data_IF_716059320665
#
_entry.id   IF_716059320665
#
_cell.length_a   1.000
_cell.length_b   1.000
_cell.length_c   1.000
_cell.angle_alpha   90.00
_cell.angle_beta   90.00
_cell.angle_gamma   90.00
#
_symmetry.space_group_name_H-M   'P 1'
#
loop_
_entity.id
_entity.type
_entity.pdbx_description
1 polymer ?
#
# COMPACT_ATOMS: atom_id res chain seq x y z
N UNK A 1 19.66 13.51 -18.83
CA UNK A 1 19.63 13.20 -17.56
C UNK A 1 19.73 13.72 -16.19
N UNK A 2 19.06 14.55 -15.95
CA UNK A 2 19.09 14.58 -14.31
C UNK A 2 19.13 13.90 -13.11
N UNK A 3 20.53 13.75 -12.69
CA UNK A 3 20.01 13.32 -11.55
C UNK A 3 19.54 13.44 -10.42
N UNK A 4 18.70 13.01 -10.28
CA UNK A 4 17.65 13.68 -9.02
C UNK A 4 18.50 13.12 -7.55
N UNK A 5 19.24 13.99 -6.54
CA UNK A 5 19.27 13.91 -5.57
C UNK A 5 18.44 14.59 -4.53
N UNK A 6 17.93 13.76 -3.66
CA UNK A 6 17.35 14.73 -2.52
C UNK A 6 18.16 14.57 -1.43
N UNK A 7 18.67 15.77 -0.29
CA UNK A 7 19.52 15.76 0.76
C UNK A 7 18.30 15.93 1.59
N UNK A 8 18.74 15.21 3.17
CA UNK A 8 18.08 15.57 4.14
C UNK A 8 18.54 16.14 5.26
N UNK A 9 18.68 17.24 5.66
CA UNK A 9 20.01 17.31 6.90
C UNK A 9 18.70 17.73 8.34
N UNK A 10 19.30 17.50 9.04
CA UNK A 10 18.65 17.37 10.69
C UNK A 10 19.65 17.25 11.78
N UNK A 11 19.49 17.74 12.96
CA UNK A 11 19.58 17.78 14.35
C UNK A 11 19.27 16.52 15.38
N UNK A 12 20.07 15.53 15.44
CA UNK A 12 18.71 14.46 16.95
C UNK A 12 19.73 14.38 17.68
N UNK A 13 19.37 15.11 18.90
CA UNK A 13 20.06 14.82 20.22
C UNK A 13 21.42 14.99 20.06
N UNK A 14 22.74 14.38 20.29
CA UNK A 14 23.86 14.66 19.99
C UNK A 14 24.48 14.11 19.01
N UNK A 15 24.06 13.91 17.42
CA UNK A 15 24.43 13.89 16.62
C UNK A 15 23.45 15.01 15.52
N UNK A 16 23.94 15.27 14.46
CA UNK A 16 23.57 16.14 13.09
C UNK A 16 23.63 14.38 12.12
N UNK A 17 22.37 14.74 11.53
CA UNK A 17 22.21 13.51 10.39
C UNK A 17 22.43 13.90 8.97
N UNK A 18 22.70 13.61 8.39
CA UNK A 18 22.58 13.71 6.79
C UNK A 18 22.57 12.31 6.18
N UNK A 19 21.05 12.88 5.44
CA UNK A 19 20.40 11.68 4.24
C UNK A 19 20.41 12.12 2.80
N UNK A 20 20.99 11.47 2.05
CA UNK A 20 20.78 11.49 0.62
C UNK A 20 21.08 10.06 -0.19
N UNK A 21 20.16 10.57 -1.36
CA UNK A 21 18.92 9.60 -1.54
C UNK A 21 19.38 9.87 -3.22
N UNK A 22 19.97 9.15 -3.89
CA UNK A 22 20.46 9.86 -5.20
C UNK A 22 20.22 8.64 -6.54
N UNK A 23 18.77 9.32 -6.91
CA UNK A 23 18.51 8.10 -8.13
C UNK A 23 19.17 7.79 -9.17
N UNK A 24 19.48 6.54 -9.61
CA UNK A 24 20.26 6.12 -10.54
C UNK A 24 19.65 5.53 -11.75
N UNK A 25 18.93 4.53 -11.75
CA UNK A 25 18.38 4.16 -12.97
C UNK A 25 16.80 3.95 -12.49
N UNK A 26 15.71 3.24 -12.93
CA UNK A 26 14.40 2.97 -12.60
C UNK A 26 14.76 1.98 -12.15
N UNK A 27 13.73 1.93 -10.73
CA UNK A 27 13.83 1.38 -9.54
C UNK A 27 15.57 0.74 -8.78
N UNK A 28 16.52 2.03 -9.27
CA UNK A 28 17.47 1.79 -8.44
C UNK A 28 17.80 3.39 -7.95
N UNK A 29 17.94 3.12 -6.54
CA UNK A 29 19.05 4.20 -5.68
C UNK A 29 19.99 4.42 -5.07
N UNK A 30 21.00 5.29 -4.43
CA UNK A 30 21.90 4.58 -3.46
C UNK A 30 21.51 5.36 -2.89
N UNK A 31 21.01 5.21 -1.40
CA UNK A 31 20.77 5.97 0.17
C UNK A 31 22.13 5.85 0.76
N UNK A 32 22.25 7.26 1.22
CA UNK A 32 23.56 7.58 2.18
C UNK A 32 23.35 7.87 3.37
N UNK A 33 23.49 7.51 4.56
CA UNK A 33 23.46 8.12 6.04
C UNK A 33 24.64 8.25 6.78
N UNK A 34 24.58 9.42 6.82
CA UNK A 34 26.36 10.17 8.11
C UNK A 34 25.26 10.91 9.13
N UNK A 35 25.84 10.35 10.21
CA UNK A 35 25.97 10.99 11.07
C UNK A 35 27.23 11.11 12.00
N UNK A 36 27.52 12.98 12.15
CA UNK A 36 28.45 13.65 12.82
C UNK A 36 28.17 13.81 14.44
N UNK A 37 29.24 13.54 15.19
CA UNK A 37 28.93 14.06 16.51
C UNK A 37 28.76 15.44 16.74
N UNK A 38 27.87 16.32 17.23
CA UNK A 38 27.93 17.70 17.44
C UNK A 38 28.33 18.57 18.17
N UNK A 39 29.36 17.80 19.60
CA UNK A 39 30.65 18.08 20.08
C UNK A 39 31.47 17.41 20.28
N UNK A 40 31.35 16.52 21.18
CA UNK A 40 32.29 15.76 21.43
C UNK A 40 31.90 14.26 21.01
N UNK A 41 32.82 13.16 20.95
CA UNK A 41 32.20 11.73 20.27
C UNK A 41 31.04 11.14 21.41
N UNK A 42 30.55 10.86 20.71
CA UNK A 42 29.26 10.17 21.49
C UNK A 42 29.12 8.82 21.98
N UNK A 43 29.41 8.20 22.94
CA UNK A 43 29.19 6.83 23.56
C UNK A 43 27.74 5.90 23.31
N UNK A 44 27.84 4.69 21.76
CA UNK A 44 27.28 4.39 21.21
C UNK A 44 27.29 3.20 21.37
N UNK A 45 26.25 2.20 21.98
CA UNK A 45 26.43 0.02 21.69
C UNK A 45 26.29 0.14 20.39
N UNK A 46 25.65 0.60 19.84
CA UNK A 46 25.72 0.00 18.03
C UNK A 46 24.50 1.64 17.31
N UNK A 47 24.80 1.44 16.26
CA UNK A 47 24.56 2.64 14.68
C UNK A 47 24.02 1.43 13.74
N UNK A 48 23.14 1.35 13.37
CA UNK A 48 22.46 0.62 12.03
C UNK A 48 21.20 1.26 11.56
N UNK A 49 21.24 0.93 9.86
CA UNK A 49 20.26 1.42 9.07
C UNK A 49 19.48 0.06 9.18
N UNK A 50 18.10 0.39 9.49
CA UNK A 50 17.02 -0.67 10.12
C UNK A 50 16.06 -0.99 8.91
N UNK A 51 15.46 -1.81 8.60
CA UNK A 51 14.53 -2.02 7.17
C UNK A 51 13.50 -3.14 8.08
N UNK A 52 12.26 -2.54 8.22
CA UNK A 52 11.44 -3.73 9.00
C UNK A 52 10.89 -4.62 7.59
N UNK A 53 10.83 -5.94 7.88
CA UNK A 53 10.10 -7.30 7.69
C UNK A 53 9.00 -7.51 8.04
N UNK A 54 7.68 -7.51 7.98
CA UNK A 54 6.44 -7.98 8.42
C UNK A 54 6.52 -9.59 8.87
N UNK A 55 6.59 -9.99 9.46
CA UNK A 55 6.65 -12.30 9.39
C UNK A 55 5.48 -12.51 8.44
N UNK A 56 5.77 -12.47 7.24
CA UNK A 56 4.65 -13.06 6.35
C UNK A 56 5.29 -14.71 5.64
N UNK A 57 4.41 -15.31 6.09
CA UNK A 57 4.96 -17.07 5.23
C UNK A 57 5.03 -17.03 4.05
N UNK A 58 5.35 -15.79 3.16
CA UNK A 58 4.93 -15.67 1.74
C UNK A 58 6.38 -15.14 1.50
N UNK A 59 7.39 -14.41 2.60
CA UNK A 59 8.55 -13.74 2.34
C UNK A 59 10.06 -14.60 1.89
N UNK A 60 10.23 -14.42 1.07
CA UNK A 60 12.07 -15.34 0.71
C UNK A 60 12.71 -14.30 1.23
N UNK A 61 13.65 -14.35 2.04
CA UNK A 61 15.50 -13.77 2.18
C UNK A 61 16.21 -14.44 1.48
N UNK A 62 16.91 -14.09 0.89
CA UNK A 62 18.13 -14.60 0.51
C UNK A 62 19.15 -13.51 0.39
N UNK A 63 20.49 -14.02 1.18
CA UNK A 63 21.87 -13.20 1.46
C UNK A 63 22.57 -14.09 0.97
N UNK A 64 23.66 -13.17 0.31
CA UNK A 64 24.42 -13.27 -1.15
C UNK A 64 24.35 -14.70 -1.62
N UNK A 65 23.06 -14.59 -2.67
CA UNK A 65 22.26 -15.39 -3.15
C UNK A 65 21.82 -16.79 -2.42
N UNK A 66 22.21 -16.91 -1.20
CA UNK A 66 21.82 -18.18 -0.47
C UNK A 66 20.33 -17.76 0.40
N UNK A 67 19.41 -18.76 -0.27
CA UNK A 67 18.11 -18.62 0.55
C UNK A 67 18.08 -18.73 2.38
N UNK A 68 17.79 -18.02 2.93
CA UNK A 68 17.74 -17.97 4.73
C UNK A 68 16.21 -18.07 5.33
N UNK A 69 16.04 -19.90 5.76
CA UNK A 69 14.74 -19.91 6.67
C UNK A 69 14.50 -19.37 7.28
N UNK A 70 12.88 -18.21 6.99
CA UNK A 70 12.48 -17.24 8.34
C UNK A 70 11.25 -18.16 9.01
N UNK A 71 11.94 -18.32 10.26
CA UNK A 71 11.10 -19.28 11.53
C UNK A 71 9.44 -19.16 11.05
N UNK A 72 8.49 -19.59 11.14
CA UNK A 72 7.13 -19.69 10.81
C UNK A 72 6.46 -19.29 11.44
N UNK A 73 7.06 -19.44 12.67
CA UNK A 73 6.76 -18.23 14.45
C UNK A 73 7.76 -17.57 15.12
N UNK A 74 7.45 -16.14 15.17
CA UNK A 74 8.04 -14.87 15.65
C UNK A 74 8.85 -16.09 17.06
N UNK A 75 10.03 -15.49 17.13
CA UNK A 75 11.51 -15.58 18.16
C UNK A 75 12.22 -14.56 18.02
N UNK A 76 12.50 -14.33 19.07
CA UNK A 76 13.47 -13.05 19.61
C UNK A 76 14.83 -13.14 19.76
N UNK A 77 15.17 -13.41 18.32
CA UNK A 77 16.63 -14.51 18.48
C UNK A 77 16.56 -13.76 16.61
N UNK A 78 18.44 -14.06 16.20
CA UNK A 78 19.29 -14.03 14.97
C UNK A 78 18.52 -14.47 14.60
N UNK A 79 17.96 -14.55 13.14
CA UNK A 79 18.22 -15.44 12.00
C UNK A 79 19.28 -15.38 11.13
N UNK A 80 19.84 -14.29 11.02
CA UNK A 80 21.02 -14.14 10.46
C UNK A 80 22.32 -13.31 11.21
N UNK A 81 23.25 -13.72 11.55
CA UNK A 81 24.49 -12.44 11.45
C UNK A 81 25.32 -12.84 10.78
N UNK A 82 26.60 -11.70 10.14
CA UNK A 82 27.42 -11.83 9.47
C UNK A 82 27.97 -10.62 8.77
N UNK A 83 29.01 -10.85 7.99
CA UNK A 83 29.23 -9.97 6.32
C UNK A 83 28.29 -10.55 5.56
N UNK A 84 27.80 -9.33 5.15
CA UNK A 84 27.14 -9.46 3.70
C UNK A 84 27.46 -8.34 2.55
N UNK A 85 26.80 -9.16 1.38
CA UNK A 85 27.61 -8.07 0.04
C UNK A 85 25.71 -7.84 -0.78
N UNK A 86 25.01 -8.85 -0.58
CA UNK A 86 24.04 -8.52 -1.58
C UNK A 86 22.62 -9.13 -0.19
N UNK A 87 21.54 -8.47 -0.09
CA UNK A 87 20.06 -9.01 0.31
C UNK A 87 19.50 -9.01 0.03
N UNK A 88 18.30 -10.27 -0.56
CA UNK A 88 17.08 -9.93 -1.49
C UNK A 88 15.96 -10.02 -0.71
N UNK A 89 14.86 -9.48 -0.69
CA UNK A 89 13.86 -10.15 0.14
C UNK A 89 12.84 -9.67 -0.97
N UNK A 90 12.30 -11.08 -1.32
CA UNK A 90 11.33 -11.06 -2.42
C UNK A 90 9.48 -11.78 -1.48
N UNK A 91 8.50 -11.14 -1.97
CA UNK A 91 7.16 -12.28 -1.72
C UNK A 91 6.12 -12.15 -3.11
N UNK A 92 5.34 -12.76 -2.96
CA UNK A 92 4.47 -13.06 -4.11
C UNK A 92 4.19 -11.98 -5.29
N UNK A 93 4.74 -10.92 -4.76
CA UNK A 93 4.19 -9.29 -5.14
C UNK A 93 5.17 -8.99 -6.08
N UNK A 94 6.72 -9.20 -5.37
CA UNK A 94 7.96 -8.42 -5.88
C UNK A 94 8.96 -8.52 -4.70
N UNK A 95 9.79 -7.95 -5.27
CA UNK A 95 10.87 -7.70 -4.15
C UNK A 95 11.59 -6.18 -4.21
N UNK A 96 12.67 -6.24 -3.31
CA UNK A 96 13.72 -5.48 -3.31
C UNK A 96 15.17 -5.92 -3.17
N UNK A 97 15.91 -5.21 -3.76
CA UNK A 97 17.25 -6.25 -3.34
C UNK A 97 18.15 -4.87 -2.60
N UNK A 98 19.38 -4.84 -1.76
CA UNK A 98 20.32 -4.19 -0.93
C UNK A 98 21.38 -4.79 -1.10
N UNK A 99 22.57 -4.30 -1.64
CA UNK A 99 23.87 -4.10 -2.02
C UNK A 99 24.47 -3.19 -1.30
N UNK A 100 26.27 -3.97 -1.06
CA UNK A 100 27.11 -2.75 -0.45
C UNK A 100 27.98 -3.56 0.35
N UNK A 101 29.03 -3.00 1.08
CA UNK A 101 29.69 -3.60 1.59
C UNK A 101 29.44 -3.36 3.41
N UNK A 102 28.52 -4.62 4.03
CA UNK A 102 28.43 -4.29 5.47
C UNK A 102 28.05 -5.63 6.21
N UNK A 103 28.09 -4.98 7.74
CA UNK A 103 27.30 -6.50 8.56
C UNK A 103 25.94 -6.68 8.34
N UNK A 104 25.26 -7.73 8.54
CA UNK A 104 23.76 -7.83 8.45
C UNK A 104 23.37 -8.32 9.84
N UNK A 105 22.70 -8.18 10.56
CA UNK A 105 21.85 -9.11 11.11
C UNK A 105 20.07 -9.02 10.48
N UNK A 106 19.51 -10.42 11.01
CA UNK A 106 18.54 -10.55 10.49
C UNK A 106 17.75 -10.82 12.31
N UNK A 107 17.15 -10.18 12.58
CA UNK A 107 16.54 -10.21 14.08
C UNK A 107 15.06 -10.32 14.39
N UNK A 108 14.53 -10.90 14.87
CA UNK A 108 12.98 -11.22 15.29
C UNK A 108 13.30 -9.83 16.01
N UNK A 109 11.94 -9.29 16.33
CA UNK A 109 12.09 -7.87 17.15
C UNK A 109 10.78 -7.24 17.83
N UNK A 110 10.27 -7.04 17.52
CA UNK A 110 8.55 -6.84 17.89
C UNK A 110 7.43 -7.39 17.09
N UNK A 111 6.53 -6.69 17.85
CA UNK A 111 5.31 -7.25 17.22
C UNK A 111 4.28 -5.25 17.58
N UNK A 112 3.91 -5.11 16.29
CA UNK A 112 2.84 -3.98 16.25
C UNK A 112 1.46 -4.46 16.16
N UNK A 113 0.20 -4.08 16.65
CA UNK A 113 -0.83 -5.01 16.64
C UNK A 113 -0.82 -6.36 16.65
N UNK A 114 -1.26 -6.94 15.84
CA UNK A 114 -0.74 -8.32 15.15
C UNK A 114 -0.38 -8.78 14.39
N UNK A 115 0.44 -7.46 13.89
CA UNK A 115 1.99 -7.93 13.35
C UNK A 115 3.12 -8.43 13.84
N UNK A 116 3.85 -9.13 13.78
CA UNK A 116 5.28 -9.60 14.15
C UNK A 116 6.09 -9.33 12.54
N UNK A 117 7.49 -8.53 13.36
CA UNK A 117 8.36 -7.66 12.57
C UNK A 117 9.98 -8.78 12.17
N UNK A 118 10.42 -9.21 11.66
CA UNK A 118 11.83 -8.76 11.51
C UNK A 118 12.39 -7.67 11.19
N UNK A 119 13.42 -7.50 11.50
CA UNK A 119 14.46 -6.09 11.76
C UNK A 119 15.90 -6.82 10.46
N UNK A 120 15.86 -5.69 9.62
CA UNK A 120 17.11 -6.23 8.77
C UNK A 120 18.14 -5.29 9.53
N UNK A 121 19.48 -5.13 9.73
CA UNK A 121 19.89 -4.30 10.67
C UNK A 121 21.45 -4.52 9.94
N UNK A 122 21.50 -3.08 8.98
CA UNK A 122 22.69 -2.98 8.22
C UNK A 122 24.09 -1.80 8.78
N UNK A 123 24.82 -2.61 9.14
CA UNK A 123 26.04 -1.35 9.54
C UNK A 123 27.31 -1.71 8.76
N UNK A 124 28.06 -0.66 8.98
CA UNK A 124 29.35 -0.67 8.32
C UNK A 124 30.55 -1.73 8.06
N UNK A 125 30.81 -2.31 7.26
CA UNK A 125 31.71 -3.73 7.70
C UNK A 125 33.01 -3.07 8.62
N UNK A 126 33.44 -2.24 9.15
CA UNK A 126 34.12 -1.64 9.84
C UNK A 126 33.72 -1.87 11.58
N UNK A 127 34.66 -2.10 12.08
CA UNK A 127 34.32 -2.40 13.94
C UNK A 127 33.58 -1.33 14.36
N UNK A 128 32.41 -1.45 14.77
CA UNK A 128 31.75 -0.20 15.38
C UNK A 128 32.65 0.34 16.50
N UNK A 129 33.24 1.46 16.42
CA UNK A 129 33.98 2.55 17.26
C UNK A 129 33.11 2.57 19.04
N UNK A 130 33.28 1.86 20.10
CA UNK A 130 32.71 2.52 21.35
C UNK A 130 32.69 4.10 21.33
N UNK A 131 33.03 4.74 20.94
CA UNK A 131 33.01 6.36 20.95
C UNK A 131 32.73 7.07 19.21
N UNK A 132 31.26 7.52 18.88
CA UNK A 132 31.23 7.57 17.98
C UNK A 132 31.54 8.92 17.37
N UNK A 133 32.49 9.62 16.77
CA UNK A 133 32.51 10.77 16.43
C UNK A 133 31.57 11.11 14.65
N UNK A 134 32.13 10.28 13.76
CA UNK A 134 31.12 10.27 13.16
C UNK A 134 30.88 8.50 12.64
N UNK A 135 29.61 8.41 11.71
CA UNK A 135 29.17 7.40 11.15
C UNK A 135 28.86 7.40 9.99
N UNK A 136 28.94 6.41 9.15
CA UNK A 136 28.70 6.13 7.65
C UNK A 136 28.21 5.14 7.47
N UNK A 137 27.05 5.00 6.86
CA UNK A 137 26.37 3.71 6.01
C UNK A 137 25.89 4.40 4.36
N UNK A 138 26.49 3.46 3.42
CA UNK A 138 26.10 3.51 1.81
C UNK A 138 25.51 2.13 1.72
N UNK A 139 23.94 2.17 0.70
CA UNK A 139 23.77 1.43 0.38
C UNK A 139 22.63 1.81 -1.06
N UNK A 140 23.40 0.30 -1.95
CA UNK A 140 22.75 0.33 -3.43
C UNK A 140 21.59 -0.26 -2.83
N UNK A 141 20.14 0.39 -2.95
CA UNK A 141 18.56 -0.34 -3.15
C UNK A 141 18.39 -0.50 -4.54
N UNK A 142 17.68 -1.59 -4.97
CA UNK A 142 17.18 -1.66 -6.54
C UNK A 142 15.62 -2.31 -5.98
N UNK A 143 14.36 -1.81 -5.79
CA UNK A 143 13.35 -2.50 -6.28
C UNK A 143 13.01 -3.13 -7.60
N UNK A 144 12.33 -4.40 -7.77
CA UNK A 144 11.80 -5.03 -8.68
C UNK A 144 10.44 -4.06 -9.21
N UNK A 145 10.38 -2.87 -9.86
CA UNK A 145 9.72 -2.08 -10.37
C UNK A 145 9.16 -2.38 -11.52
N UNK A 146 9.53 -3.53 -11.94
CA UNK A 146 8.82 -4.61 -13.62
C UNK A 146 7.56 -4.67 -12.94
N UNK A 147 6.86 -4.34 -12.17
CA UNK A 147 5.53 -4.35 -11.59
C UNK A 147 4.73 -3.01 -12.03
N UNK A 148 4.99 -1.70 -11.92
CA UNK A 148 4.67 -0.46 -11.73
C UNK A 148 4.03 -0.37 -13.40
N UNK A 149 4.27 -0.84 -14.48
CA UNK A 149 3.91 -1.21 -16.06
C UNK A 149 2.60 -2.05 -16.08
N UNK A 150 1.76 -2.07 -14.82
CA UNK A 150 0.55 -2.97 -14.87
C UNK A 150 -0.03 -2.24 -15.56
N UNK A 151 -0.38 -2.87 -17.26
CA UNK A 151 -1.53 -2.78 -17.67
C UNK A 151 -2.81 -2.84 -17.02
N UNK A 152 -3.53 -1.77 -16.93
CA UNK A 152 -4.95 -1.94 -16.92
C UNK A 152 -6.31 -1.18 -17.81
N UNK A 153 -7.30 -1.86 -17.89
CA UNK A 153 -8.69 -1.39 -18.76
C UNK A 153 -9.43 -1.44 -18.46
N UNK A 154 -9.90 -0.22 -18.12
CA UNK A 154 -11.49 0.24 -17.26
C UNK A 154 -12.20 -0.58 -17.80
N UNK A 155 -13.02 -1.02 -16.83
CA UNK A 155 -14.39 -1.96 -17.07
C UNK A 155 -15.64 -0.61 -16.27
N UNK A 156 -16.42 -1.25 -17.54
CA UNK A 156 -17.64 -0.09 -17.62
C UNK A 156 -18.62 -0.32 -16.91
N UNK A 157 -18.71 0.53 -15.32
CA UNK A 157 -20.06 0.15 -14.45
C UNK A 157 -21.22 1.18 -15.01
N UNK A 158 -21.39 2.07 -15.47
CA UNK A 158 -22.12 3.02 -15.42
C UNK A 158 -23.56 2.87 -15.65
N UNK A 159 -23.82 1.66 -16.41
CA UNK A 159 -25.04 0.56 -16.23
C UNK A 159 -25.50 0.21 -15.26
N UNK A 160 -24.88 0.38 -13.67
CA UNK A 160 -25.10 -0.37 -12.94
C UNK A 160 -24.93 0.84 -11.67
N UNK A 161 -24.43 1.81 -11.63
CA UNK A 161 -24.65 2.70 -11.17
C UNK A 161 -25.98 3.87 -10.50
N UNK A 162 -26.04 3.57 -9.26
CA UNK A 162 -27.53 4.27 -8.94
C UNK A 162 -27.17 5.43 -8.15
N UNK A 163 -26.10 6.37 -7.49
CA UNK A 163 -25.86 7.61 -7.16
C UNK A 163 -24.58 7.91 -7.64
N UNK A 164 -24.80 8.98 -6.88
CA UNK A 164 -23.65 10.33 -7.57
C UNK A 164 -23.13 10.56 -5.97
N UNK A 165 -21.83 11.21 -6.79
CA UNK A 165 -20.38 11.92 -6.09
C UNK A 165 -20.92 12.55 -5.61
N UNK A 166 -21.62 13.42 -5.91
CA UNK A 166 -22.31 14.95 -5.60
C UNK A 166 -23.71 14.69 -4.88
N UNK A 167 -24.02 14.98 -3.69
CA UNK A 167 -25.18 15.10 -2.77
C UNK A 167 -25.79 16.69 -2.89
N UNK A 168 -26.30 16.99 -4.19
CA UNK A 168 -26.92 18.46 -4.52
C UNK A 168 -28.18 18.51 -3.99
N UNK A 169 -29.03 17.75 -4.32
CA UNK A 169 -30.22 17.65 -4.37
C UNK A 169 -30.89 17.50 -5.44
N UNK A 170 -30.09 17.29 -6.50
CA UNK A 170 -30.86 16.86 -7.48
C UNK A 170 -30.89 15.35 -8.24
N UNK A 171 -29.36 14.92 -7.37
CA UNK A 171 -29.06 13.85 -7.31
C UNK A 171 -28.92 13.24 -6.19
N UNK A 172 -29.65 12.13 -5.36
CA UNK A 172 -29.50 11.20 -4.02
C UNK A 172 -27.26 11.26 -4.17
N UNK A 173 -27.14 11.64 -3.57
CA UNK A 173 -25.58 11.51 -2.71
C UNK A 173 -25.22 9.74 -2.30
N UNK A 174 -24.22 9.68 -2.46
CA UNK A 174 -23.81 8.09 -1.77
C UNK A 174 -23.60 7.80 -0.63
N UNK A 175 -23.73 9.19 0.13
CA UNK A 175 -23.84 8.85 1.78
C UNK A 175 -25.16 9.90 2.14
N UNK A 176 -25.69 10.38 1.08
CA UNK A 176 -27.27 10.89 1.68
C UNK A 176 -26.93 12.22 2.55
N UNK A 177 -25.98 12.61 2.99
CA UNK A 177 -25.68 13.84 4.28
C UNK A 177 -25.47 14.79 3.45
N UNK A 178 -25.44 15.35 2.47
CA UNK A 178 -25.56 16.73 1.88
C UNK A 178 -24.47 17.39 1.32
N UNK A 179 -23.87 18.35 0.70
CA UNK A 179 -23.15 19.18 -0.26
C UNK A 179 -22.05 19.03 0.37
N UNK A 180 -22.01 19.17 1.86
CA UNK A 180 -20.78 18.89 2.33
C UNK A 180 -20.05 17.76 3.06
N UNK A 181 -20.62 16.59 2.94
CA UNK A 181 -20.19 15.21 2.81
C UNK A 181 -20.05 14.54 1.52
N UNK A 182 -19.62 14.69 0.72
CA UNK A 182 -19.60 14.43 -0.94
C UNK A 182 -18.49 14.16 -1.69
N UNK A 183 -18.33 13.48 -2.50
CA UNK A 183 -16.74 13.28 -3.55
C UNK A 183 -16.97 14.43 -4.47
N UNK A 184 -17.29 15.19 -4.40
CA UNK A 184 -17.48 16.67 -4.96
C UNK A 184 -16.34 16.85 -6.00
N UNK A 185 -15.16 16.51 -4.88
CA UNK A 185 -13.92 16.75 -5.22
C UNK A 185 -12.85 16.26 -6.55
N UNK A 186 -13.86 14.63 -6.77
CA UNK A 186 -12.88 13.58 -7.25
C UNK A 186 -13.11 14.55 -8.38
N UNK A 187 -11.97 13.62 -9.19
CA UNK A 187 -11.97 14.20 -11.09
C UNK A 187 -12.80 13.06 -11.64
N UNK A 188 -13.54 13.28 -12.55
CA UNK A 188 -13.91 12.38 -13.43
C UNK A 188 -13.16 12.18 -14.95
N UNK A 189 -13.70 11.19 -15.38
CA UNK A 189 -12.91 10.98 -16.64
C UNK A 189 -11.68 10.36 -16.66
N UNK A 190 -10.80 10.24 -17.68
CA UNK A 190 -9.48 9.35 -17.96
C UNK A 190 -8.66 9.59 -16.76
N UNK A 191 -8.76 9.04 -15.45
CA UNK A 191 -7.67 9.04 -14.89
C UNK A 191 -6.89 8.11 -14.64
N UNK A 192 -5.58 8.05 -13.46
CA UNK A 192 -4.70 7.34 -13.19
C UNK A 192 -4.21 7.24 -11.70
N UNK A 193 -4.95 6.31 -11.06
CA UNK A 193 -4.54 5.85 -9.80
C UNK A 193 -3.42 5.39 -9.48
N UNK A 194 -2.41 6.11 -9.60
CA UNK A 194 -0.88 5.29 -9.87
C UNK A 194 -0.74 5.03 -11.06
N UNK A 195 -0.67 3.92 -11.56
CA UNK A 195 -0.50 3.27 -12.83
C UNK A 195 -1.88 2.61 -13.50
N UNK A 196 -2.53 2.69 -12.63
CA UNK A 196 -3.78 1.82 -12.91
C UNK A 196 -5.10 3.28 -13.21
N UNK A 197 -5.51 2.69 -14.54
CA UNK A 197 -5.96 3.57 -15.17
C UNK A 197 -7.86 3.34 -14.66
N UNK A 198 -8.19 4.23 -14.14
CA UNK A 198 -9.61 3.74 -13.72
C UNK A 198 -10.52 5.48 -14.15
N UNK A 199 -11.48 4.99 -14.88
CA UNK A 199 -12.37 6.40 -15.29
C UNK A 199 -13.19 6.38 -14.82
N UNK A 200 -13.02 7.13 -13.45
CA UNK A 200 -14.90 7.69 -12.62
C UNK A 200 -15.55 8.80 -13.46
N UNK A 201 -16.94 8.34 -13.56
CA UNK A 201 -18.12 8.68 -14.14
C UNK A 201 -18.37 9.74 -13.74
N UNK A 202 -18.62 10.59 -15.23
CA UNK A 202 -18.66 12.16 -14.78
C UNK A 202 -20.57 12.16 -14.36
N UNK A 203 -21.51 12.47 -13.39
CA UNK A 203 -22.67 12.40 -12.83
C UNK A 203 -23.38 12.69 -13.89
N UNK A 204 -22.82 14.44 -14.33
CA UNK A 204 -23.82 15.44 -15.76
C UNK A 204 -23.37 14.16 -16.85
N UNK A 205 -22.80 13.05 -17.25
CA UNK A 205 -22.90 12.36 -18.25
C UNK A 205 -23.94 10.79 -18.56
N UNK A 206 -24.29 10.49 -16.94
CA UNK A 206 -25.08 9.44 -17.02
C UNK A 206 -26.12 9.70 -16.03
N UNK A 207 -27.14 10.64 -16.21
CA UNK A 207 -28.12 10.93 -15.86
C UNK A 207 -28.08 11.49 -13.81
N UNK A 208 -26.88 11.52 -13.54
CA UNK A 208 -26.78 12.19 -12.16
C UNK A 208 -25.96 10.83 -11.23
N UNK A 209 -25.66 9.52 -12.34
CA UNK A 209 -25.44 8.56 -11.83
C UNK A 209 -24.19 8.32 -11.38
N UNK A 210 -22.88 8.73 -10.82
CA UNK A 210 -21.21 8.28 -11.06
C UNK A 210 -20.88 7.05 -10.23
N UNK A 211 -21.95 6.38 -8.84
CA UNK A 211 -21.27 5.42 -8.02
C UNK A 211 -22.06 3.95 -8.01
N UNK A 212 -21.51 3.33 -8.12
CA UNK A 212 -22.48 2.03 -7.12
C UNK A 212 -22.42 2.28 -5.72
N UNK A 213 -23.52 2.17 -5.24
CA UNK A 213 -23.84 2.17 -3.30
C UNK A 213 -24.36 0.93 -3.53
N UNK A 214 -24.40 -0.02 -2.29
CA UNK A 214 -24.75 -1.22 -1.93
C UNK A 214 -24.82 -0.75 -0.17
N UNK A 215 -25.81 -0.90 0.06
CA UNK A 215 -26.08 -1.01 1.56
C UNK A 215 -27.43 -0.31 2.19
N UNK A 216 -27.66 -0.83 3.28
CA UNK A 216 -29.02 -0.56 3.71
C UNK A 216 -29.83 0.92 3.84
N UNK A 217 -30.69 0.62 3.07
CA UNK A 217 -31.68 2.09 2.50
C UNK A 217 -31.11 2.82 1.64
N UNK A 218 -29.77 2.81 1.48
CA UNK A 218 -28.90 3.62 0.05
C UNK A 218 -28.93 3.05 -1.37
N UNK A 219 -29.22 1.54 -1.40
CA UNK A 219 -28.87 0.62 -2.27
C UNK A 219 -29.75 -0.49 -2.55
N UNK A 220 -29.41 -1.07 -3.88
CA UNK A 220 -29.82 -2.30 -3.84
C UNK A 220 -28.99 -3.62 -2.65
N UNK A 221 -29.57 -4.70 -2.74
CA UNK A 221 -29.02 -5.78 -2.10
C UNK A 221 -27.58 -6.38 -3.33
N UNK A 222 -27.94 -6.23 -4.25
CA UNK A 222 -26.48 -6.77 -5.13
C UNK A 222 -26.88 -5.93 -6.76
N UNK A 223 -25.65 -5.56 -7.31
CA UNK A 223 -25.81 -5.36 -8.87
C UNK A 223 -24.99 -6.27 -9.52
N UNK A 224 -25.16 -6.24 -10.46
CA UNK A 224 -23.89 -7.18 -11.58
C UNK A 224 -24.47 -6.83 -12.88
N UNK A 225 -22.68 -6.97 -13.48
CA UNK A 225 -22.14 -6.56 -15.24
C UNK A 225 -21.57 -8.02 -15.91
N UNK A 226 -22.50 -7.98 -16.72
CA UNK A 226 -21.88 -8.80 -17.75
C UNK A 226 -20.37 -8.71 -18.60
N UNK A 227 -19.57 -9.81 -18.59
CA UNK A 227 -18.18 -9.33 -19.23
C UNK A 227 -18.37 -9.46 -20.80
N UNK A 228 -18.52 -8.83 -21.38
CA UNK A 228 -19.15 -9.51 -22.93
C UNK A 228 -17.35 -9.28 -23.36
N UNK A 229 -16.24 -8.71 -22.70
CA UNK A 229 -14.93 -8.77 -23.26
C UNK A 229 -14.22 -8.60 -22.05
N UNK A 230 -13.66 -9.65 -22.37
CA UNK A 230 -12.44 -9.92 -21.69
C UNK A 230 -11.36 -9.82 -21.85
N UNK A 231 -10.08 -8.85 -22.18
CA UNK A 231 -8.92 -8.29 -22.26
C UNK A 231 -8.07 -9.59 -22.10
N UNK A 232 -7.10 -9.74 -23.21
CA UNK A 232 -5.87 -10.79 -22.86
C UNK A 232 -5.01 -10.30 -21.45
N UNK A 233 -4.17 -11.56 -21.03
CA UNK A 233 -3.09 -11.90 -20.23
C UNK A 233 -3.70 -10.74 -18.80
N UNK A 234 -5.05 -10.16 -18.67
CA UNK A 234 -5.47 -10.06 -17.16
C UNK A 234 -5.80 -10.38 -16.45
N UNK A 235 -5.07 -10.55 -14.83
CA UNK A 235 -5.44 -11.49 -14.01
C UNK A 235 -5.79 -11.03 -12.39
N UNK A 236 -5.94 -9.79 -12.62
CA UNK A 236 -6.82 -9.01 -11.55
C UNK A 236 -7.37 -8.21 -11.71
N UNK A 237 -8.82 -7.95 -10.95
CA UNK A 237 -9.87 -6.85 -10.97
C UNK A 237 -9.46 -5.96 -9.76
N UNK A 238 -9.36 -4.83 -10.32
CA UNK A 238 -8.95 -3.48 -9.67
C UNK A 238 -10.45 -2.99 -8.98
N UNK A 239 -10.57 -2.54 -7.88
CA UNK A 239 -11.80 -1.65 -7.55
C UNK A 239 -11.79 -0.43 -7.00
N UNK A 240 -11.75 0.65 -7.25
CA UNK A 240 -11.76 2.05 -7.07
C UNK A 240 -12.67 2.09 -5.83
N UNK A 241 -12.91 1.94 -4.51
CA UNK A 241 -14.21 2.31 -3.35
C UNK A 241 -13.92 2.40 -2.42
N UNK A 242 -14.67 2.75 -2.21
CA UNK A 242 -14.93 2.70 -0.01
C UNK A 242 -16.45 2.41 0.54
N UNK A 243 -15.86 2.55 2.16
CA UNK A 243 -17.11 2.00 2.36
C UNK A 243 -17.45 3.43 3.50
N UNK A 244 -18.97 3.69 4.07
CA UNK A 244 -19.01 4.50 5.03
C UNK A 244 -19.65 3.41 6.35
N UNK A 245 -19.95 3.77 7.59
CA UNK A 245 -20.46 3.17 8.67
C UNK A 245 -19.63 1.87 8.40
N UNK A 246 -18.40 2.12 8.19
CA UNK A 246 -17.67 0.81 8.32
C UNK A 246 -17.53 -0.03 9.34
N UNK A 247 -17.80 -1.40 9.57
CA UNK A 247 -17.94 -2.15 11.01
C UNK A 247 -16.65 -2.03 11.16
N UNK A 248 -16.40 -2.54 12.41
CA UNK A 248 -15.33 -2.79 13.65
C UNK A 248 -14.31 -4.42 13.21
N UNK A 249 -13.62 -4.04 12.78
CA UNK A 249 -12.86 -5.50 12.73
C UNK A 249 -12.70 -5.92 11.11
N UNK A 250 -12.94 -7.26 10.84
CA UNK A 250 -12.91 -7.91 9.63
C UNK A 250 -14.07 -8.55 8.72
N UNK A 251 -15.59 -7.56 9.29
CA UNK A 251 -16.11 -7.92 8.81
C UNK A 251 -16.36 -7.35 7.36
N UNK A 252 -16.98 -8.86 6.52
CA UNK A 252 -17.69 -7.87 5.02
C UNK A 252 -18.51 -6.60 4.76
N UNK A 253 -17.67 -5.70 3.93
CA UNK A 253 -18.19 -4.38 3.69
C UNK A 253 -19.08 -4.66 2.44
N UNK A 254 -18.90 -6.05 1.98
CA UNK A 254 -19.86 -6.73 0.75
C UNK A 254 -18.88 -7.94 0.13
N UNK A 255 -19.41 -8.34 -0.86
CA UNK A 255 -18.89 -9.54 -1.35
C UNK A 255 -18.90 -9.43 -2.75
N UNK A 256 -17.95 -10.19 -3.65
CA UNK A 256 -17.56 -10.08 -5.29
C UNK A 256 -17.85 -11.04 -5.15
N UNK A 257 -18.68 -11.58 -6.14
CA UNK A 257 -19.07 -12.90 -7.10
C UNK A 257 -19.27 -12.87 -7.89
N UNK A 258 -18.34 -13.85 -8.81
CA UNK A 258 -17.13 -14.00 -9.93
C UNK A 258 -17.54 -15.32 -10.21
N UNK A 259 -18.22 -15.30 -11.75
CA UNK A 259 -18.54 -16.34 -12.60
C UNK A 259 -17.89 -16.35 -14.08
N UNK A 260 -17.26 -17.52 -14.02
CA UNK A 260 -16.10 -17.50 -14.78
C UNK A 260 -16.67 -18.52 -16.26
N UNK A 261 -15.93 -18.25 -16.57
CA UNK A 261 -16.35 -18.95 -18.76
C UNK A 261 -16.27 -20.69 -18.91
N UNK A 262 -15.55 -20.80 -17.86
CA UNK A 262 -15.51 -22.78 -17.22
C UNK A 262 -16.49 -23.02 -16.51
N UNK A 263 -18.03 -22.22 -15.98
CA UNK A 263 -18.34 -22.53 -15.41
C UNK A 263 -18.95 -22.41 -13.66
N UNK A 264 -17.52 -22.10 -13.20
CA UNK A 264 -17.29 -21.95 -11.89
C UNK A 264 -17.74 -20.59 -11.67
N UNK A 265 -17.77 -20.50 -10.45
CA UNK A 265 -18.32 -18.93 -9.77
C UNK A 265 -17.17 -19.22 -8.23
N UNK A 266 -17.03 -18.02 -7.85
CA UNK A 266 -15.82 -17.85 -6.51
C UNK A 266 -16.73 -16.62 -6.29
N UNK A 267 -17.00 -16.69 -4.74
CA UNK A 267 -17.08 -15.73 -3.58
C UNK A 267 -16.29 -15.02 -3.15
N UNK A 268 -15.86 -13.58 -3.05
CA UNK A 268 -14.67 -13.22 -2.93
C UNK A 268 -15.31 -12.07 -1.14
N UNK A 269 -15.21 -12.43 -0.41
CA UNK A 269 -15.15 -11.17 1.04
C UNK A 269 -14.71 -10.08 0.91
N UNK A 270 -15.30 -8.91 0.54
CA UNK A 270 -14.51 -7.30 0.54
C UNK A 270 -14.22 -6.86 2.29
N UNK A 271 -13.64 -7.70 3.00
CA UNK A 271 -13.13 -6.94 3.94
C UNK A 271 -12.58 -5.72 4.27
N UNK A 272 -13.47 -5.50 5.62
CA UNK A 272 -13.30 -3.96 6.70
C UNK A 272 -11.58 -3.94 6.83
N UNK A 273 -10.76 -2.89 6.56
CA UNK A 273 -9.81 -2.59 7.06
C UNK A 273 -9.17 -3.18 6.69
N UNK A 274 -9.15 -4.47 5.67
CA UNK A 274 -8.15 -5.23 4.77
C UNK A 274 -8.25 -4.60 3.43
N UNK A 275 -9.59 -5.07 2.87
CA UNK A 275 -9.41 -4.71 1.62
C UNK A 275 -10.78 -3.15 0.93
N UNK A 276 -11.08 -3.22 2.14
CA UNK A 276 -11.88 -1.62 1.70
C UNK A 276 -12.24 -0.61 3.39
N UNK A 277 -11.94 0.41 3.46
CA UNK A 277 -11.86 1.41 4.26
C UNK A 277 -12.94 2.17 4.52
N UNK A 278 -13.13 2.66 5.45
CA UNK A 278 -13.70 4.38 6.12
C UNK A 278 -13.17 4.99 4.63
N UNK A 279 -13.69 6.06 4.26
CA UNK A 279 -14.26 7.31 3.16
C UNK A 279 -13.32 8.08 4.00
N UNK A 280 -14.07 8.51 5.26
CA UNK A 280 -13.82 9.46 6.19
C UNK A 280 -12.48 9.39 6.77
N UNK A 281 -11.51 10.17 7.55
CA UNK A 281 -10.43 9.74 7.74
C UNK A 281 -9.68 8.65 7.74
N UNK A 282 -9.52 8.16 6.05
CA UNK A 282 -9.18 7.10 5.41
C UNK A 282 -7.82 6.36 6.18
N UNK A 283 -7.47 5.19 6.32
CA UNK A 283 -6.28 4.23 6.66
C UNK A 283 -5.94 3.35 6.04
N UNK A 284 -4.99 3.10 5.58
CA UNK A 284 -4.48 2.23 4.80
C UNK A 284 -4.52 0.81 5.32
N UNK A 285 -4.72 0.43 4.42
CA UNK A 285 -5.29 -1.06 4.84
C UNK A 285 -4.32 -2.63 4.37
N UNK A 286 -4.56 -3.50 4.39
CA UNK A 286 -3.30 -4.35 3.79
C UNK A 286 -3.80 -4.88 2.21
N UNK A 287 -4.80 -4.44 1.77
CA UNK A 287 -5.02 -4.35 -0.31
C UNK A 287 -6.11 -3.43 0.33
N UNK A 288 -6.27 -2.46 1.00
CA UNK A 288 -6.67 -1.08 0.52
C UNK A 288 -6.07 0.04 0.73
N UNK A 289 -5.53 0.36 -0.44
CA UNK A 289 -4.47 1.58 -0.72
C UNK A 289 -5.28 2.65 -0.85
N UNK A 290 -5.00 3.82 0.13
CA UNK A 290 -5.64 5.32 -0.39
C UNK A 290 -4.77 5.74 -1.54
N UNK A 291 -5.31 6.09 -2.75
CA UNK A 291 -5.36 6.32 -4.10
C UNK A 291 -5.74 7.61 -3.90
N UNK A 292 -6.71 8.30 -3.21
CA UNK A 292 -7.30 9.53 -3.64
C UNK A 292 -7.44 9.78 -2.42
N UNK A 293 -7.23 11.25 -2.16
CA UNK A 293 -7.67 11.84 -0.95
C UNK A 293 -8.34 13.05 -1.39
N UNK A 294 -9.17 13.60 -0.79
CA UNK A 294 -10.32 15.03 -0.60
C UNK A 294 -10.62 15.72 0.81
N UNK A 295 -10.73 16.86 0.73
CA UNK A 295 -11.58 17.24 2.19
C UNK A 295 -12.91 17.61 2.20
N UNK A 296 -13.17 17.39 3.28
CA UNK A 296 -15.02 17.71 3.09
C UNK A 296 -14.74 18.71 4.98
N UNK A 297 -15.44 19.42 5.54
CA UNK A 297 -14.96 20.72 6.73
C UNK A 297 -15.00 20.00 7.67
N UNK A 298 -15.14 18.70 8.38
CA UNK A 298 -14.50 18.11 9.02
C UNK A 298 -13.63 17.05 9.54
N UNK A 299 -13.39 16.81 8.00
CA UNK A 299 -12.11 15.42 7.96
C UNK A 299 -11.53 15.51 6.21
N UNK A 300 -10.12 14.63 6.70
CA UNK A 300 -9.64 14.03 5.02
C UNK A 300 -10.79 13.28 5.00
N UNK A 301 -10.99 12.87 3.63
CA UNK A 301 -12.14 11.61 2.98
C UNK A 301 -10.76 11.27 1.69
N UNK A 302 -11.24 9.72 1.72
CA UNK A 302 -10.33 9.02 0.54
C UNK A 302 -11.05 7.85 0.31
N UNK A 303 -10.68 7.32 -1.15
CA UNK A 303 -10.74 6.25 -2.20
C UNK A 303 -9.56 5.33 -1.86
N UNK A 304 -9.90 4.09 -1.89
CA UNK A 304 -9.18 3.11 -1.73
C UNK A 304 -9.42 1.89 -3.35
N UNK A 305 -7.46 1.80 -3.36
CA UNK A 305 -7.28 0.52 -4.66
C UNK A 305 -7.42 -0.86 -4.15
N UNK A 306 -8.23 -1.84 -4.58
CA UNK A 306 -7.85 -2.86 -3.84
C UNK A 306 -7.92 -3.81 -5.34
N UNK A 307 -6.85 -4.52 -5.22
CA UNK A 307 -6.66 -5.62 -6.22
C UNK A 307 -6.74 -7.13 -5.78
N UNK A 308 -8.00 -7.77 -6.74
CA UNK A 308 -8.85 -8.99 -6.31
C UNK A 308 -7.99 -10.34 -7.52
N UNK A 309 -7.22 -11.34 -7.46
CA UNK A 309 -6.76 -12.02 -8.53
C UNK A 309 -8.08 -12.96 -8.83
N UNK A 310 -7.43 -13.18 -10.34
CA UNK A 310 -8.73 -13.85 -10.96
C UNK A 310 -8.07 -15.31 -11.47
N UNK A 311 -9.22 -16.05 -11.07
CA UNK A 311 -8.84 -17.38 -11.31
C UNK A 311 -9.19 -18.12 -12.86
N UNK A 312 -9.48 -17.35 -13.60
CA UNK A 312 -9.86 -17.59 -15.08
C UNK A 312 -10.13 -16.33 -15.34
N UNK A 313 -10.97 -16.60 -16.72
CA UNK A 313 -11.77 -15.73 -17.91
C UNK A 313 -13.22 -15.25 -17.19
N UNK A 314 -13.18 -14.29 -16.31
CA UNK A 314 -14.68 -13.38 -15.86
C UNK A 314 -15.76 -13.44 -16.65
N UNK A 315 -16.91 -13.42 -16.80
CA UNK A 315 -17.86 -13.45 -17.52
C UNK A 315 -19.35 -12.70 -16.99
N UNK A 316 -19.08 -13.18 -15.81
CA UNK A 316 -20.18 -11.84 -14.32
C UNK A 316 -19.54 -11.43 -13.49
N UNK A 317 -19.66 -10.38 -13.15
CA UNK A 317 -19.31 -9.78 -12.11
C UNK A 317 -21.04 -9.36 -11.28
N UNK A 318 -21.11 -10.05 -9.82
CA UNK A 318 -21.75 -9.48 -8.98
C UNK A 318 -21.53 -8.77 -7.65
N UNK A 319 -22.00 -7.83 -7.37
CA UNK A 319 -21.59 -6.97 -6.42
C UNK A 319 -22.92 -7.53 -5.35
N UNK A 320 -22.37 -7.47 -4.17
CA UNK A 320 -23.15 -8.24 -3.17
C UNK A 320 -22.96 -6.93 -1.80
N UNK A 321 -24.27 -6.80 -1.34
CA UNK A 321 -23.39 -5.99 0.21
C UNK A 321 -23.61 -6.74 1.13
N UNK A 322 -22.91 -6.24 2.28
CA UNK A 322 -22.52 -6.98 3.69
C UNK A 322 -23.62 -6.99 4.43
N UNK A 323 -23.45 -7.94 5.43
CA UNK A 323 -24.60 -8.18 6.32
C UNK A 323 -24.64 -7.64 7.10
N UNK A 324 -23.91 -6.07 7.74
CA UNK A 324 -24.21 -5.16 8.57
C UNK A 324 -24.68 -3.95 8.00
N UNK A 325 -24.31 -3.31 8.68
CA UNK A 325 -24.84 -1.61 8.52
C UNK A 325 -23.75 -0.73 7.66
N UNK A 326 -22.60 -1.08 6.63
CA UNK A 326 -22.32 -0.71 6.13
C UNK A 326 -22.36 -0.46 4.98
N UNK A 327 -22.04 0.89 4.24
CA UNK A 327 -22.40 1.34 3.12
C UNK A 327 -21.09 1.38 1.80
N UNK A 328 -21.44 0.02 0.80
CA UNK A 328 -20.23 0.04 0.20
C UNK A 328 -20.83 1.01 -1.09
N UNK A 329 -19.76 1.71 -1.47
CA UNK A 329 -19.35 2.68 -2.53
C UNK A 329 -18.31 2.13 -3.55
N UNK A 330 -18.86 1.35 -4.90
CA UNK A 330 -17.64 1.49 -5.92
C UNK A 330 -17.82 2.23 -7.05
N UNK A 331 -17.19 3.30 -6.84
CA UNK A 331 -16.92 4.68 -7.68
C UNK A 331 -16.02 4.26 -9.21
N UNK A 332 -15.37 2.73 -9.33
CA UNK A 332 -14.76 2.20 -10.73
C UNK A 332 -14.19 1.31 -10.55
N UNK A 333 -13.58 0.59 -11.81
CA UNK A 333 -13.65 -1.00 -11.61
C UNK A 333 -12.37 -1.01 -13.40
N UNK A 334 -11.34 -1.88 -12.85
CA UNK A 334 -10.52 -1.81 -13.92
C UNK A 334 -10.02 -3.53 -13.43
N UNK A 335 -9.48 -4.08 -15.11
CA UNK A 335 -8.55 -4.88 -14.94
C UNK A 335 -7.25 -5.23 -15.67
N UNK A 336 -6.82 -5.97 -14.58
CA UNK A 336 -5.04 -5.46 -14.70
C UNK A 336 -4.07 -6.86 -14.82
N UNK A 337 -2.74 -6.66 -16.10
CA UNK A 337 -2.31 -8.03 -15.81
C UNK A 337 -1.31 -8.04 -14.75
N UNK A 338 -1.30 -7.34 -13.83
CA UNK A 338 -0.44 -7.79 -12.53
C UNK A 338 -1.21 -7.06 -11.30
N UNK A 339 -0.34 -7.22 -10.44
CA UNK A 339 -0.45 -5.78 -8.85
C UNK A 339 -0.08 -5.20 -8.73
N UNK A 340 -0.68 -4.14 -9.04
CA UNK A 340 0.06 -2.55 -8.44
C UNK A 340 0.62 -2.61 -7.70
N UNK A 341 2.29 -2.12 -7.60
CA UNK A 341 2.52 -1.97 -6.21
C UNK A 341 2.65 -0.88 -6.18
N UNK A 342 1.46 -0.20 -5.21
CA UNK A 342 1.57 1.15 -4.55
C UNK A 342 3.39 1.16 -3.96
N UNK A 343 3.44 2.34 -3.96
CA UNK A 343 4.66 2.74 -3.15
C UNK A 343 4.35 2.42 -1.40
N UNK A 344 4.61 1.64 -0.75
CA UNK A 344 4.55 1.58 0.64
C UNK A 344 5.24 2.80 1.82
N UNK A 345 4.06 3.40 2.24
CA UNK A 345 4.52 4.29 2.79
C UNK A 345 5.54 3.87 3.74
N UNK A 346 6.87 4.00 3.61
CA UNK A 346 7.75 3.05 4.61
C UNK A 346 7.97 4.02 5.58
N UNK A 347 7.36 3.94 6.70
CA UNK A 347 7.61 4.76 7.85
C UNK A 347 9.09 4.02 8.49
N UNK A 348 9.89 4.72 8.04
CA UNK A 348 10.87 4.92 9.05
C UNK A 348 11.26 5.61 10.40
N UNK A 349 11.49 4.39 11.21
CA UNK A 349 11.59 4.71 12.63
C UNK A 349 12.75 4.86 13.32
N UNK A 350 13.36 6.07 13.63
CA UNK A 350 14.77 6.44 14.32
C UNK A 350 13.99 6.02 15.76
N UNK A 351 14.96 5.83 16.92
CA UNK A 351 14.76 5.30 17.87
C UNK A 351 15.63 6.62 19.06
N UNK A 352 14.43 7.15 19.49
CA UNK A 352 14.84 8.10 20.82
C UNK A 352 14.56 7.54 21.71
N UNK A 353 16.14 7.23 22.31
CA UNK A 353 15.90 6.79 23.90
C UNK A 353 14.70 5.81 23.67
N UNK A 354 14.24 5.20 25.06
CA UNK A 354 13.46 4.25 25.21
C UNK A 354 12.11 4.13 23.73
N UNK A 355 11.86 5.15 23.34
CA UNK A 355 10.76 5.58 22.33
C UNK A 355 11.51 5.71 20.99
N UNK A 356 10.51 5.06 20.40
CA UNK A 356 10.69 5.17 18.73
C UNK A 356 9.54 6.50 18.42
N UNK A 357 10.40 6.94 17.12
CA UNK A 357 9.60 8.07 16.62
C UNK A 357 9.79 7.76 14.83
N UNK A 358 8.53 7.40 14.82
CA UNK A 358 8.56 7.40 13.20
C UNK A 358 8.86 8.92 12.35
N UNK A 359 9.62 8.61 11.22
CA UNK A 359 9.89 9.11 10.06
C UNK A 359 9.29 9.07 9.16
N UNK A 360 8.10 10.14 8.70
CA UNK A 360 7.25 10.40 7.50
C UNK A 360 7.74 11.04 6.46
N UNK A 361 8.11 10.65 5.54
CA UNK A 361 8.60 10.96 3.80
C UNK A 361 7.09 11.18 3.60
N UNK A 362 7.13 12.41 3.51
CA UNK A 362 5.56 12.99 2.62
C UNK A 362 5.76 13.34 1.21
#
# INVERSE_FOLDING_TARGET
>A
NTKKEFALKGEFDLFRITETIQAQEEGRFRWEVRLDARKEPVPCKQVFLGVELPLNKKIELKIDGKAISMPSTFRKRNVFGGKARKVEVTDPYGGFSVSGNFHLFCVGKFVRGETEYYQLRFLPEQRHPEMVRSWSLALNFQYDFARFDVKSVPLDLSGVFNRSFRDDGKFPGWTGQGAEMDLRSLKTGKHNFYNDRIDPVNPDRNGGKSCLVLGQGLGPESAAVEISRFPEGMRYLYLLHASAWTPVGREPVGFLRIRYADGRTENVAVAAGRDCGNWYRPVEGRNAHVVWNGKVPSAEIGLYLSAFPLKGKPVRLEFVRGTGDAVWMIAGAAFADGRARLPLREEFVVRKGPEWLPIRFG
#
